data_IF_766866784699
#
_entry.id   IF_766866784699
#
_cell.length_a   1.000
_cell.length_b   1.000
_cell.length_c   1.000
_cell.angle_alpha   90.00
_cell.angle_beta   90.00
_cell.angle_gamma   90.00
#
_symmetry.space_group_name_H-M   'P 1'
#
loop_
_entity.id
_entity.type
_entity.pdbx_description
1 polymer ?
#
# COMPACT_ATOMS: atom_id res chain seq x y z
N UNK A 1 -10.79 -9.64 26.09
CA UNK A 1 -10.59 -10.54 25.08
C UNK A 1 -11.26 -12.03 25.45
N UNK A 2 -10.33 -12.62 26.12
CA UNK A 2 -11.11 -13.85 27.06
C UNK A 2 -12.21 -14.21 27.17
N UNK A 3 -12.63 -12.96 28.41
CA UNK A 3 -13.87 -13.03 29.08
C UNK A 3 -15.16 -12.39 27.77
N UNK A 4 -14.55 -12.00 26.73
CA UNK A 4 -15.49 -11.28 25.58
C UNK A 4 -15.78 -12.33 24.18
N UNK A 5 -14.72 -13.67 24.64
CA UNK A 5 -14.95 -14.79 23.27
C UNK A 5 -14.19 -14.67 21.93
N UNK A 6 -13.27 -13.62 22.29
CA UNK A 6 -12.75 -13.05 21.12
C UNK A 6 -11.79 -14.08 20.35
N UNK A 7 -11.00 -14.27 21.51
CA UNK A 7 -9.45 -14.92 21.85
C UNK A 7 -10.00 -15.76 22.73
N UNK A 8 -9.51 -17.47 22.30
CA UNK A 8 -9.98 -18.71 23.20
C UNK A 8 -8.26 -18.78 24.27
N UNK A 9 -9.38 -19.24 25.81
CA UNK A 9 -8.23 -19.78 26.60
C UNK A 9 -7.27 -20.17 26.49
N UNK A 10 -7.09 -21.37 25.84
CA UNK A 10 -6.79 -22.48 24.78
C UNK A 10 -5.26 -21.89 23.80
N UNK A 11 -5.66 -20.78 23.51
CA UNK A 11 -4.55 -20.17 22.49
C UNK A 11 -3.30 -19.54 23.31
N UNK A 12 -1.97 -19.64 24.00
CA UNK A 12 -1.34 -19.45 24.17
C UNK A 12 -1.04 -17.70 24.19
N UNK A 13 -0.09 -16.83 24.88
CA UNK A 13 0.10 -15.62 24.58
C UNK A 13 1.57 -16.12 24.01
N UNK A 14 1.88 -15.05 22.94
CA UNK A 14 3.15 -15.32 22.09
C UNK A 14 4.30 -14.32 22.72
N UNK A 15 5.41 -15.19 22.71
CA UNK A 15 6.73 -13.98 23.55
C UNK A 15 6.92 -12.75 22.81
N UNK A 16 7.44 -11.87 23.74
CA UNK A 16 7.48 -10.70 23.61
C UNK A 16 8.30 -10.73 21.99
N UNK A 17 8.09 -9.90 21.03
CA UNK A 17 9.86 -10.11 20.23
C UNK A 17 10.62 -9.60 20.88
N UNK A 18 12.20 -11.16 20.33
CA UNK A 18 13.54 -10.75 20.48
C UNK A 18 14.26 -9.82 20.80
N UNK A 19 14.01 -8.17 19.94
CA UNK A 19 14.17 -7.64 19.39
C UNK A 19 13.33 -6.22 20.18
N UNK A 20 12.66 -6.39 20.80
CA UNK A 20 12.13 -5.46 21.38
C UNK A 20 12.55 -5.57 23.07
N UNK A 21 13.20 -4.25 23.50
CA UNK A 21 13.28 -4.70 24.86
C UNK A 21 12.48 -4.79 25.99
N UNK A 22 12.83 -5.50 27.05
CA UNK A 22 11.62 -5.72 28.07
C UNK A 22 11.12 -4.36 28.94
N UNK A 23 9.99 -3.88 29.41
CA UNK A 23 9.46 -2.36 29.48
C UNK A 23 10.34 -1.86 31.17
N UNK A 24 10.42 -3.16 31.76
CA UNK A 24 11.18 -2.84 33.15
C UNK A 24 12.69 -2.62 32.96
N UNK A 25 13.62 -2.92 31.43
CA UNK A 25 14.53 -2.64 31.29
C UNK A 25 14.75 -1.53 30.78
N UNK A 26 13.55 -0.44 30.46
CA UNK A 26 14.14 1.17 29.91
C UNK A 26 14.44 2.13 30.90
N UNK A 27 15.04 2.84 30.61
CA UNK A 27 14.95 4.33 31.14
C UNK A 27 13.81 5.06 31.43
N UNK A 28 13.71 6.09 32.56
CA UNK A 28 12.27 6.63 32.18
C UNK A 28 12.18 7.56 31.13
N UNK A 29 13.16 7.93 30.68
CA UNK A 29 12.64 8.88 29.69
C UNK A 29 12.45 8.32 28.48
N UNK A 30 12.75 7.12 27.92
CA UNK A 30 12.43 5.76 27.11
C UNK A 30 11.02 5.24 27.64
N UNK A 31 10.91 5.18 28.53
CA UNK A 31 9.28 4.89 28.89
C UNK A 31 8.74 6.00 28.46
N UNK A 32 8.53 7.22 29.09
CA UNK A 32 8.13 8.53 28.72
C UNK A 32 7.74 8.76 27.13
N UNK A 33 8.75 8.45 26.50
CA UNK A 33 9.12 8.45 25.00
C UNK A 33 7.68 7.50 24.30
N UNK A 34 7.84 6.29 24.78
CA UNK A 34 6.65 5.18 24.30
C UNK A 34 5.41 5.47 25.19
N UNK A 35 5.36 6.02 26.28
CA UNK A 35 3.82 6.46 26.24
C UNK A 35 3.32 7.55 25.91
N UNK A 36 3.92 8.33 25.19
CA UNK A 36 3.33 9.18 24.66
C UNK A 36 3.23 8.94 23.16
N UNK A 37 3.80 8.16 22.60
CA UNK A 37 3.61 7.65 21.05
C UNK A 37 2.30 6.61 21.41
N UNK A 38 2.11 6.16 22.38
CA UNK A 38 1.00 5.19 22.26
C UNK A 38 -0.16 5.78 22.96
N UNK A 39 -0.20 7.05 23.47
CA UNK A 39 -1.38 8.10 23.99
C UNK A 39 -1.62 8.26 22.65
N UNK A 40 -0.90 9.24 21.34
CA UNK A 40 -0.46 9.35 20.58
C UNK A 40 -1.41 8.86 19.38
N UNK A 41 -0.89 7.71 19.50
CA UNK A 41 -2.17 6.73 18.71
C UNK A 41 -3.64 6.16 19.12
N UNK A 42 -3.82 6.08 20.39
CA UNK A 42 -5.26 6.18 21.00
C UNK A 42 -5.64 7.54 20.77
N UNK A 43 -5.40 8.40 20.36
CA UNK A 43 -5.95 10.00 20.32
C UNK A 43 -5.99 9.99 18.35
N UNK A 44 -5.23 9.28 17.99
CA UNK A 44 -6.07 8.93 16.58
C UNK A 44 -6.76 7.92 16.42
N UNK A 45 -6.99 6.65 17.06
CA UNK A 45 -8.12 6.23 16.95
C UNK A 45 -9.55 6.38 17.49
N UNK A 46 -9.63 7.26 18.69
CA UNK A 46 -10.60 7.90 18.78
C UNK A 46 -10.74 8.69 18.14
N UNK A 47 -10.51 9.65 17.67
CA UNK A 47 -10.68 10.77 16.44
C UNK A 47 -11.56 9.73 15.19
N UNK A 48 -10.66 9.18 14.70
CA UNK A 48 -11.27 7.87 14.24
C UNK A 48 -12.97 7.54 14.22
N UNK A 49 -13.03 7.29 15.45
CA UNK A 49 -14.35 6.38 16.20
C UNK A 49 -15.37 7.87 15.92
N UNK A 50 -14.85 8.53 16.56
CA UNK A 50 -15.44 9.95 16.95
C UNK A 50 -16.29 10.35 14.91
N UNK A 51 -15.34 10.48 13.89
CA UNK A 51 -15.65 10.59 12.69
C UNK A 51 -16.41 9.85 12.38
N UNK A 52 -16.48 8.39 12.43
CA UNK A 52 -17.21 7.28 12.03
C UNK A 52 -18.75 7.51 12.66
N UNK A 53 -18.67 7.86 14.26
CA UNK A 53 -19.71 8.21 14.42
C UNK A 53 -20.68 9.11 14.25
N UNK A 54 -19.71 10.45 13.65
CA UNK A 54 -20.92 11.40 12.67
C UNK A 54 -21.68 10.84 11.69
N UNK A 55 -20.70 10.21 10.85
CA UNK A 55 -21.38 9.37 9.39
C UNK A 55 -22.70 8.58 9.85
N UNK A 56 -22.18 7.88 11.08
CA UNK A 56 -24.03 7.22 11.17
C UNK A 56 -24.53 7.27 12.06
N UNK A 57 -24.71 8.71 12.59
CA UNK A 57 -25.48 9.40 13.55
C UNK A 57 -26.24 10.13 12.28
N UNK A 58 -25.55 11.12 11.20
CA UNK A 58 -26.36 11.21 10.16
C UNK A 58 -27.07 10.00 9.03
N UNK A 59 -26.62 9.07 8.68
CA UNK A 59 -27.77 8.02 8.37
C UNK A 59 -28.85 7.54 9.38
N UNK A 60 -28.72 7.77 10.69
CA UNK A 60 -29.87 7.31 11.94
C UNK A 60 -30.78 8.96 11.49
N UNK A 61 -30.46 10.20 11.07
CA UNK A 61 -31.23 10.95 10.99
C UNK A 61 -32.07 11.35 10.07
N UNK A 62 -31.16 10.57 8.85
CA UNK A 62 -32.16 10.27 7.20
C UNK A 62 -33.17 9.44 7.36
N UNK A 63 -32.84 8.51 8.58
CA UNK A 63 -33.78 7.01 8.40
C UNK A 63 -33.04 5.88 7.27
N UNK A 64 -32.15 6.22 7.39
CA UNK A 64 -31.40 4.99 6.05
C UNK A 64 -30.81 3.97 7.18
N UNK A 65 -30.38 4.38 8.13
CA UNK A 65 -29.17 3.35 9.00
C UNK A 65 -29.50 2.16 8.91
N UNK A 66 -31.06 2.01 9.50
CA UNK A 66 -31.69 0.13 9.27
C UNK A 66 -31.43 -0.56 8.00
N UNK A 67 -31.38 -0.05 6.96
CA UNK A 67 -30.91 -0.23 5.54
C UNK A 67 -29.67 -0.03 4.95
N UNK A 68 -29.00 0.22 5.48
CA UNK A 68 -27.41 0.08 5.37
C UNK A 68 -26.45 -0.82 5.81
N UNK A 69 -25.83 -1.17 5.26
CA UNK A 69 -24.55 -2.16 5.44
C UNK A 69 -23.26 -1.71 6.21
N UNK A 70 -23.07 -1.76 6.83
CA UNK A 70 -21.87 -1.06 7.59
C UNK A 70 -20.57 -1.94 7.91
N UNK A 71 -19.59 -2.11 7.61
CA UNK A 71 -18.57 -3.27 7.44
C UNK A 71 -17.62 -2.27 7.67
N UNK A 72 -16.90 -2.57 9.12
CA UNK A 72 -15.46 -1.72 9.65
C UNK A 72 -14.91 -2.79 9.44
N UNK A 73 -13.27 -2.52 9.28
CA UNK A 73 -11.84 -3.74 9.65
C UNK A 73 -10.86 -2.80 9.22
N UNK A 74 -9.85 -3.38 10.09
CA UNK A 74 -8.34 -2.90 9.79
C UNK A 74 -7.76 -3.59 8.41
N UNK A 75 -6.70 -2.58 7.53
CA UNK A 75 -6.61 -3.47 6.42
C UNK A 75 -5.14 -4.57 6.45
N UNK A 76 -4.42 -4.13 8.01
CA UNK A 76 -3.55 -5.36 8.52
C UNK A 76 -3.36 -5.12 9.85
N UNK A 77 -2.48 -6.18 9.98
CA UNK A 77 -1.92 -6.08 11.57
C UNK A 77 -1.45 -4.40 11.99
N UNK A 78 -1.16 -4.61 14.04
CA UNK A 78 -0.25 -3.37 14.08
C UNK A 78 1.11 -3.03 13.16
N UNK A 79 1.68 -1.99 13.13
CA UNK A 79 2.30 -1.74 11.86
C UNK A 79 4.19 -2.02 13.39
N UNK A 80 4.95 -2.59 12.72
CA UNK A 80 6.75 -2.38 14.00
C UNK A 80 7.70 -1.30 12.95
N UNK A 81 7.20 -0.68 11.74
CA UNK A 81 8.31 0.08 11.10
C UNK A 81 8.89 1.21 12.16
N UNK A 82 9.91 1.03 11.94
CA UNK A 82 11.37 2.10 12.74
C UNK A 82 11.76 1.31 13.69
N UNK A 83 11.67 -0.19 14.11
CA UNK A 83 12.60 -0.82 14.72
C UNK A 83 12.25 -0.99 16.40
N UNK A 84 12.67 -1.02 17.48
CA UNK A 84 12.53 -1.02 19.01
C UNK A 84 11.53 -0.30 19.53
N UNK A 85 12.25 1.08 19.27
CA UNK A 85 11.51 2.37 19.99
C UNK A 85 11.02 2.98 19.00
N UNK A 86 10.57 2.62 17.43
CA UNK A 86 10.34 3.42 16.29
C UNK A 86 11.02 4.34 15.68
N UNK A 87 10.43 5.26 14.56
CA UNK A 87 11.29 6.03 13.99
C UNK A 87 10.31 8.00 14.52
N UNK A 88 11.50 8.63 14.29
CA UNK A 88 10.86 9.97 14.63
C UNK A 88 11.41 11.11 13.26
N UNK A 89 10.68 11.78 12.75
CA UNK A 89 11.15 12.38 11.40
C UNK A 89 10.34 13.66 11.54
N UNK A 90 10.97 14.92 10.69
CA UNK A 90 9.99 15.90 10.82
C UNK A 90 11.01 16.74 12.29
N UNK A 91 10.45 18.19 12.31
CA UNK A 91 10.88 19.47 13.10
C UNK A 91 10.01 19.38 14.37
N UNK A 92 8.86 18.99 14.28
CA UNK A 92 7.75 19.24 15.45
C UNK A 92 7.25 18.61 16.29
N UNK A 93 6.81 18.68 17.54
CA UNK A 93 6.77 17.89 18.39
C UNK A 93 5.77 16.66 18.09
N UNK A 94 6.05 15.85 18.64
CA UNK A 94 5.34 14.08 18.42
C UNK A 94 3.35 14.35 18.62
N UNK A 95 3.03 14.08 17.49
CA UNK A 95 1.56 14.68 17.29
C UNK A 95 1.10 15.45 16.42
N UNK A 96 1.79 16.52 15.90
CA UNK A 96 1.70 17.67 15.78
C UNK A 96 1.62 17.42 13.87
N UNK A 97 1.18 18.36 12.94
CA UNK A 97 1.47 18.06 11.81
C UNK A 97 2.54 18.33 11.06
N UNK A 98 3.73 18.66 11.89
CA UNK A 98 5.23 19.01 11.86
C UNK A 98 6.15 17.71 11.99
N UNK A 99 5.52 16.52 13.03
CA UNK A 99 5.93 15.35 13.51
C UNK A 99 5.51 14.21 12.79
N UNK A 100 6.67 13.33 12.16
CA UNK A 100 5.84 12.31 11.42
C UNK A 100 7.17 11.09 12.04
N UNK A 101 6.09 9.98 12.95
CA UNK A 101 6.51 9.07 14.00
C UNK A 101 6.00 7.69 13.80
N UNK A 102 6.57 6.77 14.63
CA UNK A 102 5.93 5.45 14.77
C UNK A 102 6.15 5.13 15.55
N UNK A 103 4.99 4.36 16.89
CA UNK A 103 4.64 3.66 18.27
C UNK A 103 5.85 2.69 18.38
N UNK A 104 6.70 2.18 17.84
CA UNK A 104 7.81 1.11 17.46
C UNK A 104 7.00 -0.36 18.05
N UNK A 105 8.27 -1.03 18.05
CA UNK A 105 8.01 -2.90 18.07
C UNK A 105 6.95 -3.02 19.19
N UNK A 106 7.57 -2.59 20.37
CA UNK A 106 6.87 -3.29 21.56
C UNK A 106 5.76 -3.15 21.77
N UNK A 107 4.45 -1.98 20.78
CA UNK A 107 3.50 -1.39 20.70
C UNK A 107 2.94 -2.42 19.62
N UNK A 108 3.58 -2.36 18.61
CA UNK A 108 3.30 -3.58 17.64
C UNK A 108 2.92 -4.91 18.02
N UNK A 109 3.37 -5.31 18.99
CA UNK A 109 3.25 -6.62 19.57
C UNK A 109 2.03 -6.56 20.35
N UNK A 110 1.81 -5.82 21.11
CA UNK A 110 1.03 -5.44 22.18
C UNK A 110 -0.41 -5.36 21.36
N UNK A 111 -0.75 -4.63 20.05
CA UNK A 111 -1.88 -4.10 19.27
C UNK A 111 -1.90 -5.52 18.60
N UNK A 112 -1.44 -6.51 18.11
CA UNK A 112 -1.50 -7.73 17.92
C UNK A 112 -2.07 -9.03 18.99
N UNK A 113 -1.99 -9.04 20.17
CA UNK A 113 -2.24 -9.47 20.84
C UNK A 113 -3.08 -10.55 20.78
N UNK A 114 -3.04 -12.10 20.32
CA UNK A 114 -2.23 -12.80 21.01
C UNK A 114 -1.32 -13.11 20.24
N UNK A 115 -1.63 -12.71 19.20
CA UNK A 115 -1.40 -13.24 17.64
C UNK A 115 0.19 -13.38 17.37
N UNK A 116 0.87 -13.84 16.94
CA UNK A 116 2.21 -13.62 16.60
C UNK A 116 2.34 -12.81 15.37
N UNK A 117 3.65 -12.13 15.47
CA UNK A 117 4.03 -10.93 14.50
C UNK A 117 3.36 -9.67 14.62
N UNK A 118 3.17 -9.00 13.56
CA UNK A 118 2.55 -7.79 13.21
C UNK A 118 2.50 -7.53 11.17
N UNK A 119 2.04 -6.60 11.30
CA UNK A 119 2.17 -5.53 9.74
C UNK A 119 3.25 -5.96 8.87
N UNK A 120 3.48 -6.82 7.89
CA UNK A 120 4.01 -6.91 7.32
C UNK A 120 4.32 -8.58 6.47
N UNK A 121 3.88 -9.40 7.96
CA UNK A 121 4.06 -10.71 7.78
C UNK A 121 2.74 -10.90 7.81
N UNK A 122 2.63 -12.69 7.02
CA UNK A 122 1.52 -13.41 6.43
C UNK A 122 1.41 -14.36 7.84
N UNK A 123 1.62 -14.07 9.07
CA UNK A 123 1.13 -14.95 10.17
C UNK A 123 -0.16 -14.47 11.03
N UNK A 124 -0.67 -14.67 11.58
CA UNK A 124 -2.12 -14.28 12.05
C UNK A 124 -2.25 -12.80 12.52
N UNK A 125 -0.75 -12.01 13.21
CA UNK A 125 -0.39 -11.20 13.93
C UNK A 125 -0.58 -9.86 12.64
N UNK A 126 0.03 -10.13 11.41
CA UNK A 126 -0.37 -9.30 9.81
C UNK A 126 -1.31 -9.47 9.77
N UNK A 127 -2.45 -10.66 9.58
CA UNK A 127 -3.37 -10.94 8.58
C UNK A 127 -5.04 -11.06 9.42
N UNK A 128 -4.89 -11.28 10.42
CA UNK A 128 -5.76 -11.41 11.58
C UNK A 128 -6.77 -10.06 12.03
N UNK A 129 -7.36 -9.64 10.88
CA UNK A 129 -7.86 -7.98 11.53
C UNK A 129 -9.18 -7.85 11.42
N UNK A 130 -9.45 -7.26 12.60
CA UNK A 130 -11.04 -7.37 13.52
C UNK A 130 -11.81 -6.83 12.28
N UNK A 131 -13.20 -7.42 11.88
CA UNK A 131 -14.22 -7.21 11.06
C UNK A 131 -15.29 -7.00 12.07
N UNK A 132 -16.10 -6.01 11.99
CA UNK A 132 -17.35 -5.51 12.65
C UNK A 132 -18.52 -4.98 11.53
N UNK A 133 -19.84 -5.74 11.21
CA UNK A 133 -20.43 -5.75 10.93
C UNK A 133 -21.78 -5.40 11.10
N UNK A 134 -22.65 -4.26 10.55
CA UNK A 134 -23.72 -3.74 10.92
C UNK A 134 -24.70 -3.42 10.12
N UNK A 135 -25.78 -3.92 9.87
CA UNK A 135 -27.23 -4.24 9.21
C UNK A 135 -28.60 -4.40 9.80
N UNK A 136 -29.19 -3.87 10.53
CA UNK A 136 -30.72 -3.60 11.45
C UNK A 136 -31.52 -4.83 10.27
N UNK A 137 -31.44 -4.13 9.26
CA UNK A 137 -32.82 -4.69 8.24
C UNK A 137 -32.44 -6.44 7.87
N UNK A 138 -30.93 -6.96 8.15
CA UNK A 138 -30.73 -8.18 7.85
C UNK A 138 -30.18 -8.94 9.31
N UNK A 139 -28.78 -8.12 9.62
CA UNK A 139 -28.44 -9.21 11.01
C UNK A 139 -29.41 -8.64 12.36
N UNK A 140 -30.05 -9.81 12.57
CA UNK A 140 -31.00 -9.63 13.72
C UNK A 140 -29.97 -10.08 15.19
N UNK A 141 -29.07 -11.02 14.82
CA UNK A 141 -28.51 -11.22 16.46
C UNK A 141 -27.60 -9.95 16.79
N UNK A 142 -27.36 -9.47 17.72
CA UNK A 142 -26.57 -8.40 18.26
C UNK A 142 -25.52 -8.89 19.38
N UNK A 143 -24.39 -8.28 19.53
CA UNK A 143 -23.01 -8.89 20.27
C UNK A 143 -22.56 -9.98 19.83
N UNK A 144 -23.15 -10.47 18.87
CA UNK A 144 -22.30 -11.57 18.59
C UNK A 144 -21.37 -12.44 17.58
N UNK A 145 -20.61 -12.88 18.06
CA UNK A 145 -19.37 -13.11 17.23
C UNK A 145 -19.51 -14.37 15.98
N UNK A 146 -18.90 -14.61 14.98
CA UNK A 146 -18.95 -15.39 14.12
C UNK A 146 -17.26 -16.28 13.93
N UNK A 147 -17.21 -17.04 14.50
CA UNK A 147 -15.99 -18.07 14.03
C UNK A 147 -16.22 -18.63 12.38
N UNK A 148 -16.55 -18.48 11.77
CA UNK A 148 -16.81 -18.55 10.05
C UNK A 148 -15.54 -17.58 9.71
N UNK A 149 -14.62 -18.09 8.88
CA UNK A 149 -13.74 -17.50 7.88
C UNK A 149 -13.99 -16.53 7.20
N UNK A 150 -13.75 -15.50 7.07
CA UNK A 150 -14.17 -14.73 6.09
C UNK A 150 -12.72 -13.50 5.51
N UNK A 151 -12.39 -13.04 4.24
CA UNK A 151 -11.16 -12.86 3.75
C UNK A 151 -11.46 -11.43 2.90
N UNK A 152 -10.68 -11.23 2.72
CA UNK A 152 -10.89 -9.31 2.65
C UNK A 152 -11.40 -9.48 0.72
N UNK A 153 -11.25 -10.10 0.36
CA UNK A 153 -11.65 -10.66 -1.17
C UNK A 153 -13.24 -10.76 -1.20
N UNK A 154 -13.89 -11.49 -0.03
CA UNK A 154 -15.26 -11.34 0.01
C UNK A 154 -15.64 -10.18 0.53
N UNK A 155 -15.80 -8.83 0.40
CA UNK A 155 -16.29 -7.78 0.43
C UNK A 155 -16.79 -7.57 -0.95
N UNK A 156 -16.22 -7.41 -2.01
CA UNK A 156 -17.10 -7.25 -3.18
C UNK A 156 -17.76 -8.46 -3.74
N UNK A 157 -17.57 -9.45 -3.52
CA UNK A 157 -18.96 -10.40 -3.67
C UNK A 157 -20.05 -10.45 -2.89
N UNK A 158 -19.93 -9.91 -1.43
CA UNK A 158 -20.76 -9.24 -0.46
C UNK A 158 -21.60 -7.90 -1.01
N UNK A 159 -20.43 -7.34 -1.50
CA UNK A 159 -21.34 -6.35 -1.92
C UNK A 159 -22.44 -6.25 -3.15
N UNK A 160 -21.45 -7.17 -4.03
CA UNK A 160 -22.73 -7.67 -5.41
C UNK A 160 -23.72 -7.86 -4.88
N UNK A 161 -24.01 -9.48 -4.38
CA UNK A 161 -24.79 -9.64 -3.43
C UNK A 161 -26.24 -8.77 -2.76
N UNK A 162 -25.65 -8.12 -1.85
CA UNK A 162 -26.65 -6.91 -1.54
C UNK A 162 -26.81 -6.29 -2.26
N UNK A 163 -26.63 -5.33 -3.38
CA UNK A 163 -26.81 -4.77 -4.36
C UNK A 163 -27.86 -5.28 -5.51
N UNK A 164 -27.27 -6.55 -5.54
CA UNK A 164 -28.63 -7.30 -6.54
C UNK A 164 -27.67 -7.13 -7.95
N UNK A 165 -25.99 -6.79 -8.03
CA UNK A 165 -25.27 -6.59 -8.87
C UNK A 165 -24.50 -7.85 -9.89
N UNK A 166 -24.52 -7.82 -10.90
CA UNK A 166 -23.37 -8.59 -11.49
C UNK A 166 -22.35 -8.09 -12.08
N UNK A 167 -21.00 -9.19 -11.39
CA UNK A 167 -19.91 -8.99 -11.64
C UNK A 167 -19.27 -9.16 -13.34
N UNK A 168 -19.22 -8.47 -14.04
CA UNK A 168 -18.55 -8.22 -15.61
C UNK A 168 -17.58 -9.67 -15.82
N UNK A 169 -17.57 -9.99 -17.13
CA UNK A 169 -16.42 -10.86 -17.32
C UNK A 169 -15.53 -9.39 -18.29
N UNK A 170 -16.02 -8.62 -18.44
CA UNK A 170 -14.88 -7.32 -19.45
C UNK A 170 -15.45 -6.04 -18.73
N UNK A 171 -14.65 -5.21 -18.81
CA UNK A 171 -14.50 -3.61 -18.99
C UNK A 171 -14.08 -3.06 -19.97
N UNK A 172 -15.16 -2.56 -20.91
CA UNK A 172 -14.32 -1.36 -21.89
C UNK A 172 -13.73 -2.43 -22.78
N UNK A 173 -14.42 -3.35 -23.23
CA UNK A 173 -13.82 -4.26 -24.00
C UNK A 173 -12.69 -5.26 -23.88
N UNK A 174 -11.93 -5.56 -22.63
CA UNK A 174 -11.20 -6.26 -21.90
C UNK A 174 -11.68 -7.16 -21.08
N UNK A 175 -10.85 -8.65 -21.15
CA UNK A 175 -11.61 -9.13 -19.75
C UNK A 175 -10.37 -9.28 -18.62
N UNK A 176 -11.29 -9.08 -17.15
CA UNK A 176 -11.42 -8.81 -15.97
C UNK A 176 -10.68 -9.65 -15.71
N UNK A 177 -9.77 -9.29 -14.53
CA UNK A 177 -9.95 -10.70 -13.18
C UNK A 177 -11.16 -11.15 -12.52
N UNK A 178 -11.06 -12.80 -12.71
CA UNK A 178 -12.75 -12.85 -12.28
C UNK A 178 -13.10 -12.93 -10.66
N UNK A 179 -13.91 -12.77 -10.46
CA UNK A 179 -14.36 -12.69 -8.96
C UNK A 179 -14.16 -13.78 -7.68
N UNK A 180 -12.81 -13.74 -7.22
CA UNK A 180 -12.52 -14.49 -6.47
C UNK A 180 -12.88 -14.63 -4.81
N UNK A 181 -13.92 -13.59 -4.75
CA UNK A 181 -14.33 -13.47 -3.42
C UNK A 181 -15.53 -14.53 -3.11
N UNK A 182 -16.25 -15.26 -2.16
CA UNK A 182 -17.63 -15.56 -1.58
C UNK A 182 -18.29 -14.47 -0.72
N UNK A 183 -19.08 -14.42 -1.06
CA UNK A 183 -20.11 -13.07 0.13
C UNK A 183 -20.10 -14.16 1.21
N UNK A 184 -20.20 -12.73 1.86
CA UNK A 184 -20.37 -12.87 3.89
C UNK A 184 -22.03 -12.93 4.36
N UNK A 185 -22.63 -12.53 3.09
CA UNK A 185 -24.22 -12.63 3.28
C UNK A 185 -25.39 -13.66 3.99
N UNK A 186 -24.26 -14.72 4.03
CA UNK A 186 -25.04 -16.07 4.55
C UNK A 186 -25.03 -15.80 5.93
N UNK A 187 -23.68 -15.15 6.59
CA UNK A 187 -23.59 -15.02 7.75
C UNK A 187 -23.94 -14.07 8.51
N UNK A 188 -23.84 -12.95 7.68
CA UNK A 188 -24.43 -11.81 8.27
C UNK A 188 -26.23 -12.03 8.44
N UNK A 189 -26.64 -13.20 7.31
CA UNK A 189 -28.31 -13.58 7.67
C UNK A 189 -28.24 -14.30 9.28
N UNK A 190 -27.25 -15.04 9.56
CA UNK A 190 -27.10 -15.88 10.47
C UNK A 190 -26.99 -17.09 10.50
N UNK A 191 -26.73 -17.26 9.21
CA UNK A 191 -26.63 -18.79 8.47
C UNK A 191 -24.99 -19.33 8.50
N UNK A 192 -25.16 -20.77 8.39
CA UNK A 192 -23.66 -21.37 7.81
C UNK A 192 -23.13 -20.83 6.10
N UNK A 193 -22.21 -20.39 5.92
CA UNK A 193 -22.05 -20.51 4.51
C UNK A 193 -20.55 -21.78 4.01
N UNK A 194 -20.87 -22.06 2.46
CA UNK A 194 -19.40 -22.57 2.33
C UNK A 194 -18.77 -22.08 1.97
N UNK A 195 -17.36 -21.72 2.94
CA UNK A 195 -16.30 -20.67 2.81
C UNK A 195 -15.62 -21.32 1.60
N UNK A 196 -14.34 -20.85 1.18
CA UNK A 196 -13.76 -20.96 0.57
C UNK A 196 -12.72 -22.19 1.00
N UNK A 197 -12.20 -23.12 -0.26
CA UNK A 197 -11.39 -24.42 0.02
C UNK A 197 -10.19 -24.33 0.52
N UNK A 198 -9.35 -22.78 0.05
CA UNK A 198 -8.44 -21.86 0.74
C UNK A 198 -7.92 -21.37 0.41
N UNK A 199 -7.33 -20.88 1.15
CA UNK A 199 -7.45 -18.62 1.41
C UNK A 199 -5.30 -18.59 0.99
N UNK A 200 -4.87 -17.74 0.63
CA UNK A 200 -3.38 -17.72 0.06
C UNK A 200 -3.15 -16.37 0.44
N UNK A 201 -2.12 -16.37 0.82
CA UNK A 201 -1.35 -14.87 0.94
C UNK A 201 0.51 -14.82 0.42
N UNK A 202 0.50 -13.99 -0.57
CA UNK A 202 2.16 -13.45 -1.03
C UNK A 202 1.97 -11.83 -0.68
N UNK A 203 3.29 -11.79 0.37
CA UNK A 203 3.52 -10.29 0.80
C UNK A 203 5.39 -10.00 0.90
N UNK A 204 5.75 -9.87 0.31
CA UNK A 204 7.64 -9.09 0.36
C UNK A 204 8.53 -11.05 0.34
N UNK A 205 7.69 -12.06 -0.28
CA UNK A 205 8.54 -13.31 -0.27
C UNK A 205 7.80 -13.92 0.81
N UNK A 206 7.31 -13.65 1.95
CA UNK A 206 6.42 -14.45 2.99
C UNK A 206 5.32 -14.71 2.29
N UNK A 207 4.84 -16.22 2.53
CA UNK A 207 4.02 -16.76 2.15
C UNK A 207 2.88 -17.95 3.15
N UNK A 208 1.78 -18.06 2.46
CA UNK A 208 0.64 -18.62 3.64
C UNK A 208 0.08 -19.04 2.58
N UNK A 209 -0.85 -20.18 3.06
CA UNK A 209 -1.97 -20.96 2.57
C UNK A 209 -2.86 -21.48 3.56
N UNK A 210 -4.22 -21.48 3.83
CA UNK A 210 -4.90 -21.90 5.18
C UNK A 210 -6.09 -22.30 4.42
N UNK A 211 -5.91 -23.71 4.76
CA UNK A 211 -7.21 -24.88 4.01
C UNK A 211 -7.93 -25.64 5.49
N UNK A 212 -9.18 -24.97 5.66
CA UNK A 212 -9.89 -25.57 6.70
C UNK A 212 -9.18 -25.13 8.35
N UNK A 213 -9.01 -25.90 8.97
CA UNK A 213 -7.74 -25.61 10.36
C UNK A 213 -6.41 -25.38 10.03
N UNK A 214 -5.68 -26.18 9.39
CA UNK A 214 -4.19 -26.43 8.87
C UNK A 214 -3.77 -24.51 7.89
N UNK A 215 -3.20 -24.17 8.40
CA UNK A 215 -1.93 -23.22 8.07
C UNK A 215 -0.74 -23.47 7.72
N UNK A 216 -0.02 -23.58 6.54
CA UNK A 216 1.13 -23.34 6.24
C UNK A 216 1.58 -21.84 5.87
N UNK A 217 2.64 -21.72 6.28
CA UNK A 217 3.01 -20.02 6.52
C UNK A 217 4.59 -20.45 6.50
N UNK A 218 5.31 -18.94 5.83
CA UNK A 218 7.18 -19.11 5.94
C UNK A 218 7.31 -17.90 5.90
N UNK A 219 7.91 -17.11 6.57
CA UNK A 219 8.65 -15.59 6.30
C UNK A 219 9.80 -15.91 5.37
N UNK A 220 9.91 -14.86 4.82
CA UNK A 220 11.20 -14.86 3.77
C UNK A 220 12.62 -14.70 4.56
N UNK A 221 14.18 -15.00 4.13
CA UNK A 221 13.91 -16.31 3.62
C UNK A 221 13.64 -17.25 4.75
N UNK A 222 12.60 -18.55 4.54
CA UNK A 222 12.78 -19.35 5.61
C UNK A 222 11.90 -20.75 4.82
N UNK A 223 11.91 -21.69 5.85
CA UNK A 223 10.99 -22.91 6.04
C UNK A 223 9.99 -22.90 6.00
N UNK A 224 8.95 -23.84 5.35
CA UNK A 224 7.47 -23.66 6.00
C UNK A 224 7.56 -24.27 7.27
N UNK A 225 6.79 -23.81 8.39
CA UNK A 225 5.86 -23.83 9.33
C UNK A 225 4.57 -24.33 9.32
N UNK A 226 4.01 -25.22 9.69
CA UNK A 226 2.82 -25.74 9.85
C UNK A 226 1.94 -25.58 11.02
N UNK A 227 0.36 -25.02 11.29
CA UNK A 227 0.06 -25.02 12.55
C UNK A 227 -1.59 -25.02 11.83
N UNK A 228 -2.06 -25.83 13.27
CA UNK A 228 -3.61 -26.30 13.19
C UNK A 228 -4.50 -25.15 13.90
N UNK A 229 -4.85 -23.88 13.62
CA UNK A 229 -5.38 -23.05 14.02
C UNK A 229 -6.54 -22.86 14.84
N UNK A 230 -7.37 -24.32 14.61
CA UNK A 230 -8.09 -24.75 15.82
C UNK A 230 -7.87 -24.84 17.27
N UNK A 231 -6.77 -25.31 16.79
CA UNK A 231 -5.72 -25.61 18.81
C UNK A 231 -4.91 -24.68 18.78
N UNK A 232 -4.06 -23.83 18.10
CA UNK A 232 -3.41 -23.05 18.21
C UNK A 232 -3.06 -22.39 17.03
N UNK A 233 -3.98 -21.18 16.97
CA UNK A 233 -4.03 -19.93 16.18
C UNK A 233 -2.55 -18.81 16.61
N UNK A 234 -1.70 -19.25 17.38
CA UNK A 234 -0.90 -18.29 18.00
C UNK A 234 0.06 -18.42 17.19
N UNK A 235 -0.06 -19.74 16.26
CA UNK A 235 1.60 -19.97 15.54
C UNK A 235 2.76 -20.17 16.42
N UNK A 236 2.73 -20.86 17.46
CA UNK A 236 3.47 -21.21 18.29
C UNK A 236 4.76 -22.75 18.01
N UNK A 237 3.59 -23.71 17.94
CA UNK A 237 3.97 -25.14 17.66
C UNK A 237 4.17 -25.52 16.21
N UNK A 238 5.34 -25.38 15.55
CA UNK A 238 4.89 -25.90 14.43
C UNK A 238 5.33 -27.79 14.18
N UNK A 239 4.15 -27.75 13.16
CA UNK A 239 3.53 -29.26 13.02
C UNK A 239 4.40 -30.25 11.94
N UNK A 240 5.17 -29.08 11.28
CA UNK A 240 5.80 -29.41 9.53
C UNK A 240 6.63 -31.14 9.93
N UNK A 241 7.08 -31.07 10.87
CA UNK A 241 8.17 -32.11 10.75
C UNK A 241 6.96 -33.44 11.37
N UNK A 242 6.04 -33.33 11.78
CA UNK A 242 5.10 -33.95 12.07
C UNK A 242 4.05 -34.64 11.47
N UNK A 243 3.33 -33.74 10.56
CA UNK A 243 2.58 -33.80 9.47
C UNK A 243 3.62 -33.66 7.78
N UNK A 244 4.42 -34.31 7.83
CA UNK A 244 4.87 -34.22 6.53
C UNK A 244 3.94 -34.27 4.80
N UNK A 245 2.71 -34.81 5.34
CA UNK A 245 1.93 -35.17 4.02
C UNK A 245 1.18 -33.72 4.20
N UNK A 246 0.63 -32.98 5.02
CA UNK A 246 -0.28 -32.01 4.93
C UNK A 246 0.65 -31.06 4.33
N UNK A 247 2.00 -30.62 4.83
CA UNK A 247 2.52 -30.14 4.09
C UNK A 247 2.89 -29.85 2.52
N UNK A 248 3.24 -31.25 2.01
CA UNK A 248 3.20 -30.98 0.79
C UNK A 248 1.89 -30.73 0.24
N UNK A 249 0.76 -31.23 0.67
CA UNK A 249 -0.66 -30.50 0.21
C UNK A 249 -0.89 -29.63 0.05
N UNK A 250 -0.28 -28.67 1.11
CA UNK A 250 -0.64 -27.03 1.43
C UNK A 250 0.27 -26.90 0.35
N UNK A 251 1.47 -26.98 0.37
CA UNK A 251 2.62 -26.51 -0.35
C UNK A 251 2.10 -26.32 -1.94
N UNK A 252 1.27 -27.51 -2.48
CA UNK A 252 0.95 -27.77 -3.78
C UNK A 252 -0.39 -26.43 -3.87
N UNK A 253 -1.06 -26.31 -2.96
CA UNK A 253 -2.07 -25.76 -3.04
C UNK A 253 -1.23 -24.31 -3.30
N UNK A 254 -0.66 -24.27 -2.57
CA UNK A 254 -0.19 -22.49 -2.81
C UNK A 254 0.61 -22.30 -3.94
N UNK A 255 1.45 -23.62 -4.23
CA UNK A 255 1.96 -23.36 -5.29
C UNK A 255 1.31 -23.08 -6.93
N UNK A 256 0.18 -23.77 -6.86
CA UNK A 256 -0.65 -23.81 -8.10
C UNK A 256 -1.43 -22.36 -7.65
N UNK A 257 -2.02 -22.31 -6.65
CA UNK A 257 -2.36 -20.68 -6.92
C UNK A 257 -1.16 -19.26 -7.31
N UNK A 258 -0.31 -19.44 -6.63
CA UNK A 258 1.50 -18.30 -6.81
C UNK A 258 1.19 -18.58 -8.54
N UNK A 259 0.91 -19.48 -9.08
CA UNK A 259 1.39 -19.38 -10.03
C UNK A 259 0.74 -18.53 -11.09
N UNK A 260 -1.11 -18.93 -11.02
CA UNK A 260 -2.20 -18.20 -11.02
C UNK A 260 -2.08 -16.90 -10.79
N UNK A 261 -2.21 -16.75 -9.88
CA UNK A 261 -1.50 -15.37 -9.39
C UNK A 261 -0.33 -14.43 -9.90
N UNK A 262 0.53 -14.78 -10.58
CA UNK A 262 1.29 -14.44 -11.03
C UNK A 262 2.17 -13.64 -10.10
N UNK A 263 2.72 -14.60 -8.43
CA UNK A 263 3.86 -14.30 -8.22
C UNK A 263 5.05 -14.61 -8.15
N UNK A 264 5.57 -13.56 -8.11
CA UNK A 264 7.15 -13.66 -8.47
C UNK A 264 8.08 -14.28 -7.44
N UNK A 265 9.36 -15.03 -7.98
CA UNK A 265 10.37 -15.36 -7.03
C UNK A 265 11.08 -14.36 -6.29
N UNK A 266 11.06 -14.79 -5.17
CA UNK A 266 11.71 -13.91 -3.93
C UNK A 266 13.13 -14.74 -3.90
N UNK A 267 13.71 -13.63 -3.68
CA UNK A 267 13.71 -12.26 -4.07
C UNK A 267 13.67 -11.50 -4.91
N UNK A 268 12.67 -10.91 -5.28
CA UNK A 268 12.02 -9.92 -6.63
C UNK A 268 13.37 -9.31 -7.19
N UNK A 269 14.46 -10.19 -7.97
CA UNK A 269 15.28 -9.57 -8.82
C UNK A 269 14.56 -8.64 -10.25
N UNK A 270 14.99 -7.13 -9.44
CA UNK A 270 14.27 -5.87 -10.40
C UNK A 270 15.70 -6.56 -11.79
N UNK A 271 15.17 -6.56 -12.72
CA UNK A 271 15.84 -6.99 -14.16
C UNK A 271 17.38 -5.67 -13.82
N UNK A 272 18.49 -6.45 -14.00
CA UNK A 272 19.75 -5.65 -14.89
C UNK A 272 19.02 -4.53 -15.39
N UNK A 273 19.31 -3.38 -15.42
CA UNK A 273 18.51 -2.07 -16.33
C UNK A 273 19.35 -2.58 -18.09
N UNK A 274 18.69 -2.67 -18.82
CA UNK A 274 18.88 -3.01 -20.23
C UNK A 274 20.58 -2.02 -20.92
N UNK A 275 20.95 -1.34 -19.73
CA UNK A 275 22.19 -0.83 -20.04
C UNK A 275 21.80 0.41 -20.89
N UNK A 276 20.40 0.56 -21.17
CA UNK A 276 19.92 1.79 -22.15
C UNK A 276 19.75 3.14 -21.20
N UNK A 277 20.37 4.21 -21.78
CA UNK A 277 20.84 5.55 -21.02
C UNK A 277 19.84 6.47 -22.24
N UNK A 278 19.41 6.07 -23.16
CA UNK A 278 19.08 6.88 -24.09
C UNK A 278 17.37 6.36 -24.07
N UNK A 279 15.93 6.79 -24.19
CA UNK A 279 14.86 6.60 -24.32
C UNK A 279 14.55 8.21 -24.92
N UNK A 280 13.51 7.44 -26.69
CA UNK A 280 12.59 7.86 -27.19
C UNK A 280 10.89 7.57 -27.04
N UNK A 281 10.53 8.68 -26.90
CA UNK A 281 9.03 8.36 -25.78
C UNK A 281 8.04 9.27 -27.03
N UNK A 282 7.01 8.15 -27.14
CA UNK A 282 5.63 8.62 -28.12
C UNK A 282 4.44 8.99 -26.58
N UNK A 283 3.22 10.04 -27.34
CA UNK A 283 2.10 10.09 -26.16
C UNK A 283 1.68 8.88 -26.11
N UNK A 284 1.33 8.72 -25.08
CA UNK A 284 0.37 7.38 -24.60
C UNK A 284 1.41 6.20 -24.11
N UNK A 285 2.54 6.47 -24.49
CA UNK A 285 3.57 5.40 -23.88
C UNK A 285 3.52 5.00 -22.49
N UNK A 286 3.25 4.04 -21.86
CA UNK A 286 3.37 3.32 -20.77
C UNK A 286 4.68 1.99 -20.48
N UNK A 287 5.47 2.53 -19.74
CA UNK A 287 6.64 1.72 -19.51
C UNK A 287 6.67 1.10 -18.54
N UNK A 288 7.02 -0.62 -17.91
CA UNK A 288 6.86 -0.75 -17.19
C UNK A 288 7.57 -2.08 -16.64
N UNK A 289 8.27 -2.74 -15.62
CA UNK A 289 8.71 -3.70 -15.39
C UNK A 289 10.37 -3.43 -15.70
N UNK A 290 10.94 -4.37 -16.18
CA UNK A 290 12.55 -3.93 -16.81
C UNK A 290 12.06 -2.97 -17.74
N UNK A 291 11.15 -2.39 -18.40
CA UNK A 291 11.30 -0.92 -19.73
C UNK A 291 11.82 -0.04 -18.94
N UNK A 292 11.27 0.07 -17.80
CA UNK A 292 11.33 1.45 -16.65
C UNK A 292 12.98 2.13 -16.75
N UNK A 293 12.85 3.16 -17.10
CA UNK A 293 14.45 3.47 -16.64
C UNK A 293 15.26 3.39 -15.44
N UNK A 294 15.90 2.78 -15.52
CA UNK A 294 16.79 3.04 -13.92
C UNK A 294 16.83 4.55 -13.57
N UNK A 295 16.45 5.35 -12.89
CA UNK A 295 16.69 6.32 -12.18
C UNK A 295 17.36 6.85 -10.81
N UNK A 296 17.14 5.44 -10.35
CA UNK A 296 18.22 5.28 -8.90
C UNK A 296 19.47 5.80 -9.02
N UNK A 297 19.63 7.09 -8.11
CA UNK A 297 20.62 7.71 -8.03
C UNK A 297 21.77 7.86 -9.69
N UNK A 298 20.63 8.09 -10.48
CA UNK A 298 21.18 8.77 -11.69
C UNK A 298 20.42 9.90 -12.24
N UNK A 299 21.74 11.05 -12.42
CA UNK A 299 21.07 12.04 -13.32
C UNK A 299 20.97 11.93 -14.45
N UNK A 300 19.73 12.68 -14.78
CA UNK A 300 18.87 12.49 -16.15
C UNK A 300 18.41 14.01 -16.54
N UNK A 301 17.88 14.18 -17.99
CA UNK A 301 18.21 14.97 -18.60
C UNK A 301 16.27 14.63 -19.41
N UNK A 302 15.33 15.12 -19.82
CA UNK A 302 14.19 15.21 -19.95
C UNK A 302 14.28 16.12 -21.21
N UNK A 303 13.90 15.63 -22.66
CA UNK A 303 13.48 16.94 -23.88
C UNK A 303 12.34 17.13 -24.01
N UNK A 304 11.44 17.43 -24.88
CA UNK A 304 9.80 17.45 -25.18
C UNK A 304 10.02 18.85 -26.32
N UNK A 305 9.32 18.25 -27.48
CA UNK A 305 8.68 18.82 -28.09
C UNK A 305 6.90 19.55 -27.86
N UNK A 306 6.42 20.47 -27.59
CA UNK A 306 4.96 20.71 -27.16
C UNK A 306 4.92 21.46 -27.86
N UNK A 307 3.12 21.38 -27.88
CA UNK A 307 2.17 22.30 -28.17
C UNK A 307 1.10 22.82 -26.86
N UNK A 308 1.21 23.12 -26.19
CA UNK A 308 0.28 23.00 -24.75
C UNK A 308 -1.00 24.19 -25.26
N UNK A 309 -1.94 23.62 -25.12
CA UNK A 309 -3.41 24.48 -25.20
C UNK A 309 -3.91 24.64 -23.47
N UNK A 310 -3.36 23.87 -22.57
CA UNK A 310 -3.64 24.15 -21.05
C UNK A 310 -2.35 23.32 -20.48
N UNK A 311 -2.90 22.98 -18.89
CA UNK A 311 -2.17 22.58 -18.06
C UNK A 311 -1.92 21.04 -18.15
N UNK A 312 -1.06 20.12 -17.62
CA UNK A 312 -1.12 18.42 -17.82
C UNK A 312 0.18 18.30 -17.51
N UNK A 313 0.44 16.66 -17.21
CA UNK A 313 1.56 16.01 -17.23
C UNK A 313 2.45 15.48 -18.97
N UNK A 314 3.70 15.96 -19.33
CA UNK A 314 4.02 15.84 -20.57
C UNK A 314 4.68 14.44 -20.30
N UNK A 315 5.66 14.22 -19.38
CA UNK A 315 6.08 13.16 -18.80
C UNK A 315 6.19 12.94 -17.39
N UNK A 316 6.17 11.43 -16.60
CA UNK A 316 6.48 11.33 -15.63
C UNK A 316 6.73 9.87 -15.36
N UNK A 317 7.44 9.72 -14.20
CA UNK A 317 8.07 8.76 -13.94
C UNK A 317 7.98 8.21 -12.29
N UNK A 318 7.12 7.55 -11.89
CA UNK A 318 7.28 6.95 -9.85
C UNK A 318 6.33 8.24 -9.88
N UNK A 319 6.47 8.45 -8.54
CA UNK A 319 4.69 8.98 -8.01
C UNK A 319 5.31 9.31 -6.20
N UNK A 320 3.73 9.44 -5.50
CA UNK A 320 4.05 10.13 -4.53
C UNK A 320 5.50 9.14 -3.06
N UNK A 321 6.39 8.40 -3.10
CA UNK A 321 7.41 8.23 -2.55
C UNK A 321 9.10 8.51 -3.31
N UNK A 322 8.77 8.61 -4.86
CA UNK A 322 10.12 8.94 -5.82
C UNK A 322 9.46 8.97 -7.16
N UNK A 323 10.79 10.06 -7.62
CA UNK A 323 10.43 10.20 -9.37
C UNK A 323 10.44 11.39 -9.80
N UNK A 324 10.33 11.86 -10.73
CA UNK A 324 10.28 13.04 -11.44
C UNK A 324 9.12 13.33 -12.77
N UNK A 325 9.04 14.36 -12.86
CA UNK A 325 7.71 14.80 -13.91
C UNK A 325 8.09 16.35 -14.44
N UNK A 326 7.62 16.07 -15.90
CA UNK A 326 7.94 17.67 -16.58
C UNK A 326 6.19 17.61 -16.63
N UNK A 327 6.25 18.93 -16.35
CA UNK A 327 4.33 19.19 -16.48
C UNK A 327 4.19 20.84 -17.03
N UNK A 328 2.80 21.19 -17.35
CA UNK A 328 2.78 22.10 -17.65
C UNK A 328 1.71 22.62 -16.27
N UNK A 329 1.77 23.82 -15.68
CA UNK A 329 0.79 24.28 -14.59
C UNK A 329 0.87 25.43 -14.48
N UNK A 330 -0.54 26.21 -14.77
CA UNK A 330 -1.04 27.33 -14.48
C UNK A 330 0.06 28.39 -15.97
N UNK A 331 -0.25 27.05 -17.59
CA UNK A 331 0.20 27.68 -18.62
C UNK A 331 2.09 27.67 -18.51
N UNK A 332 2.67 27.18 -17.40
CA UNK A 332 3.91 27.36 -17.39
C UNK A 332 4.72 26.25 -17.27
N UNK A 333 5.65 25.59 -17.75
CA UNK A 333 6.65 24.73 -17.30
C UNK A 333 7.19 24.50 -16.55
N UNK A 334 6.96 23.33 -15.30
CA UNK A 334 7.48 22.89 -14.51
C UNK A 334 8.20 21.63 -14.16
N UNK A 335 9.20 21.66 -13.50
CA UNK A 335 10.27 20.58 -13.23
C UNK A 335 10.44 20.18 -12.09
N UNK A 336 9.53 19.08 -11.71
CA UNK A 336 9.48 18.77 -10.50
C UNK A 336 10.27 17.15 -9.89
N UNK A 337 11.18 16.92 -9.17
CA UNK A 337 11.82 16.25 -8.37
C UNK A 337 11.79 15.28 -7.27
N UNK A 338 11.17 13.98 -6.64
CA UNK A 338 10.79 13.62 -5.58
C UNK A 338 11.72 12.67 -5.08
N UNK A 339 11.85 12.87 -3.65
CA UNK A 339 12.81 11.73 -2.98
C UNK A 339 12.68 11.72 -1.87
N UNK A 340 12.74 10.84 -0.62
CA UNK A 340 12.77 10.19 0.42
C UNK A 340 12.68 11.86 1.25
N UNK A 341 13.73 12.93 1.26
CA UNK A 341 13.85 14.48 1.93
C UNK A 341 12.80 15.14 1.14
N UNK A 342 12.96 15.40 -0.21
CA UNK A 342 11.91 16.08 -0.46
C UNK A 342 11.08 16.19 -1.87
N UNK A 343 10.36 17.43 -1.96
CA UNK A 343 9.85 17.21 -3.20
C UNK A 343 9.86 18.53 -4.00
N UNK A 344 11.06 18.82 -4.89
CA UNK A 344 11.73 19.86 -5.58
C UNK A 344 11.36 20.04 -6.44
N UNK A 345 10.12 21.48 -7.11
CA UNK A 345 9.75 21.76 -8.73
C UNK A 345 10.37 23.20 -8.60
N UNK A 346 11.04 23.28 -9.49
CA UNK A 346 11.43 24.40 -10.20
C UNK A 346 10.13 25.06 -11.40
N UNK A 347 9.49 26.31 -11.65
CA UNK A 347 9.01 26.91 -12.68
C UNK A 347 9.54 27.61 -13.68
N UNK A 348 9.19 27.56 -14.84
CA UNK A 348 9.80 29.08 -15.64
C UNK A 348 8.63 30.33 -15.53
N UNK A 349 8.77 31.37 -15.30
CA UNK A 349 8.00 32.56 -15.00
C UNK A 349 7.45 32.50 -16.49
N UNK A 350 7.92 31.86 -17.68
CA UNK A 350 7.09 32.61 -19.13
C UNK A 350 5.98 31.12 -19.40
N UNK A 351 4.61 31.38 -19.72
CA UNK A 351 3.75 30.69 -20.16
C UNK A 351 4.71 30.49 -21.90
N UNK A 352 3.42 28.97 -21.95
CA UNK A 352 4.29 28.55 -23.49
C UNK A 352 2.57 28.11 -24.16
N UNK A 353 1.43 28.67 -23.77
CA UNK A 353 0.25 28.36 -24.03
C UNK A 353 0.00 28.76 -25.65
N UNK A 354 -0.22 27.93 -26.35
CA UNK A 354 -0.41 28.44 -28.14
C UNK A 354 0.41 28.68 -29.09
N UNK A 355 2.03 28.23 -28.29
CA UNK A 355 2.75 28.22 -29.17
C UNK A 355 3.90 26.91 -29.27
N UNK A 356 4.64 26.39 -30.11
CA UNK A 356 5.26 24.91 -30.38
C UNK A 356 6.65 25.88 -29.89
N UNK A 357 6.98 25.04 -28.64
CA UNK A 357 8.22 24.72 -27.74
C UNK A 357 9.30 23.58 -27.49
N UNK A 358 10.09 23.66 -27.60
CA UNK A 358 11.30 22.79 -27.06
C UNK A 358 11.77 22.84 -25.18
N UNK A 359 10.72 22.07 -24.50
CA UNK A 359 11.29 22.67 -23.14
C UNK A 359 12.55 21.26 -22.89
N UNK A 360 13.47 21.38 -22.00
CA UNK A 360 14.76 20.59 -21.57
C UNK A 360 14.56 20.55 -19.84
N UNK A 361 14.62 19.66 -18.93
CA UNK A 361 14.60 19.44 -17.55
C UNK A 361 15.63 18.85 -17.58
N UNK A 362 16.35 19.20 -16.83
CA UNK A 362 18.07 18.28 -16.15
C UNK A 362 17.78 18.46 -14.99
N UNK A 363 18.50 17.52 -13.86
CA UNK A 363 19.07 17.09 -12.67
C UNK A 363 20.22 16.38 -13.00
N UNK A 364 21.24 17.27 -12.71
CA UNK A 364 22.79 16.72 -12.30
C UNK A 364 23.20 15.81 -11.32
N UNK A 365 23.96 15.51 -11.23
CA UNK A 365 24.63 14.75 -10.22
C UNK A 365 24.52 15.16 -8.54
N UNK A 366 24.88 16.36 -8.83
CA UNK A 366 24.95 17.11 -7.75
C UNK A 366 23.64 17.50 -6.67
N UNK A 367 22.66 17.36 -7.78
CA UNK A 367 20.77 17.37 -7.62
C UNK A 367 20.62 18.92 -7.96
N UNK A 368 21.23 19.90 -9.16
CA UNK A 368 21.27 20.98 -9.37
C UNK A 368 20.16 20.27 -10.59
N UNK A 369 19.13 21.38 -10.13
CA UNK A 369 17.99 21.45 -11.43
C UNK A 369 17.69 22.42 -12.28
N UNK A 370 17.32 22.45 -14.11
CA UNK A 370 17.42 23.63 -14.66
C UNK A 370 16.05 23.07 -15.36
N UNK A 371 15.73 24.59 -16.12
CA UNK A 371 14.21 24.29 -16.96
C UNK A 371 14.89 25.03 -18.27
N UNK A 372 14.92 25.06 -19.10
CA UNK A 372 14.97 25.17 -20.85
C UNK A 372 13.31 25.45 -21.27
N UNK A 373 13.21 26.18 -22.09
CA UNK A 373 12.46 26.75 -22.80
C UNK A 373 13.19 27.05 -24.30
N UNK A 374 13.23 26.38 -24.97
CA UNK A 374 13.98 26.45 -26.57
C UNK A 374 15.60 26.47 -26.24
N UNK A 375 15.80 27.41 -26.27
CA UNK A 375 17.69 27.82 -25.53
C UNK A 375 17.80 28.46 -24.62
N UNK A 376 16.74 28.93 -24.12
CA UNK A 376 16.77 30.05 -22.61
C UNK A 376 16.47 29.05 -21.47
N UNK A 377 17.30 29.65 -20.70
CA UNK A 377 17.41 29.15 -19.69
C UNK A 377 16.30 29.69 -18.38
N UNK A 378 14.88 29.16 -17.96
CA UNK A 378 13.77 29.49 -17.67
C UNK A 378 13.60 29.68 -16.10
N UNK A 379 14.52 28.71 -15.83
CA UNK A 379 14.22 28.22 -13.96
C UNK A 379 15.73 27.45 -13.92
N UNK A 380 15.92 27.69 -12.19
CA UNK A 380 16.73 26.65 -12.06
C UNK A 380 17.00 26.68 -10.36
N UNK A 381 17.48 25.39 -9.77
CA UNK A 381 17.12 25.02 -8.29
C UNK A 381 17.91 24.04 -8.30
N UNK A 382 17.50 22.83 -6.67
CA UNK A 382 17.95 22.01 -6.73
C UNK A 382 17.36 20.75 -5.65
N UNK A 383 17.33 19.67 -6.21
CA UNK A 383 17.18 18.28 -4.95
C UNK A 383 18.33 18.50 -3.98
N UNK A 384 17.64 18.31 -2.67
CA UNK A 384 18.66 18.07 -1.77
C UNK A 384 19.50 16.67 -2.07
N UNK A 385 19.00 15.44 -2.65
CA UNK A 385 19.50 14.24 -3.38
C UNK A 385 18.71 14.23 -4.42
N UNK A 386 19.51 13.06 -4.95
CA UNK A 386 18.89 12.45 -6.00
C UNK A 386 17.66 11.60 -6.14
N UNK A 387 17.14 11.13 -7.09
CA UNK A 387 15.84 9.82 -6.56
C UNK A 387 16.39 8.80 -6.27
N UNK A 388 16.72 8.89 -4.81
CA UNK A 388 17.34 7.33 -4.14
C UNK A 388 17.35 6.25 -4.29
N UNK A 389 16.31 5.91 -5.10
CA UNK A 389 15.36 4.08 -5.71
C UNK A 389 14.90 4.67 -7.17
N UNK A 390 14.70 3.55 -7.56
CA UNK A 390 13.72 2.77 -8.24
C UNK A 390 12.63 2.78 -8.10
N UNK A 391 11.46 4.40 -8.56
CA UNK A 391 10.38 4.43 -7.98
C UNK A 391 8.91 3.19 -8.79
N UNK A 392 8.23 2.40 -7.92
CA UNK A 392 7.48 1.43 -8.27
C UNK A 392 6.70 1.37 -9.39
N UNK A 393 6.02 3.03 -9.54
CA UNK A 393 5.36 3.47 -10.55
C UNK A 393 6.15 3.34 -11.94
N UNK A 394 5.92 2.95 -13.21
CA UNK A 394 6.54 3.20 -14.25
C UNK A 394 6.46 4.29 -14.83
N UNK A 395 6.69 4.47 -16.03
CA UNK A 395 6.94 5.97 -16.94
C UNK A 395 5.76 6.03 -17.84
N UNK A 396 5.13 7.38 -17.75
CA UNK A 396 3.73 7.41 -18.68
C UNK A 396 4.45 8.82 -19.31
N UNK A 397 3.86 9.22 -20.85
CA UNK A 397 3.83 10.54 -21.64
C UNK A 397 2.42 10.63 -21.96
N UNK A 398 2.24 12.07 -21.54
CA UNK A 398 0.92 13.17 -21.76
C UNK A 398 0.01 13.12 -20.44
N UNK A 399 0.93 11.92 -19.59
CA UNK A 399 -0.36 11.83 -18.36
C UNK A 399 0.04 11.51 -17.48
N UNK A 400 -0.40 11.52 -16.38
CA UNK A 400 -0.28 10.71 -14.74
C UNK A 400 -1.39 10.64 -14.50
N UNK A 401 -1.74 8.80 -14.26
CA UNK A 401 -2.79 8.59 -13.97
C UNK A 401 -3.36 8.30 -12.76
N UNK A 402 -2.83 8.66 -11.60
CA UNK A 402 -3.08 8.55 -9.93
C UNK A 402 -2.49 8.67 -9.00
N UNK A 403 -1.31 9.24 -9.24
CA UNK A 403 0.18 9.18 -8.10
C UNK A 403 1.08 9.85 -8.32
N UNK A 404 1.07 11.88 -8.48
CA UNK A 404 1.48 12.52 -8.94
C UNK A 404 2.76 12.89 -7.93
N UNK A 405 4.08 12.94 -8.56
CA UNK A 405 5.32 13.21 -8.56
C UNK A 405 5.29 14.30 -7.41
N UNK A 406 4.45 15.28 -8.23
CA UNK A 406 4.25 17.15 -7.67
C UNK A 406 3.28 17.25 -7.02
N UNK A 407 3.08 18.80 -6.60
CA UNK A 407 1.40 19.52 -6.53
C UNK A 407 0.62 19.43 -7.64
N UNK A 408 0.21 18.73 -8.77
CA UNK A 408 0.07 18.93 -9.55
C UNK A 408 -1.46 17.74 -9.26
N UNK A 409 -3.25 17.66 -9.71
CA UNK A 409 -3.48 17.11 -9.76
C UNK A 409 -3.84 15.69 -10.72
N UNK A 410 -3.76 14.77 -10.09
CA UNK A 410 -4.03 13.36 -10.95
C UNK A 410 -5.51 12.93 -10.83
N UNK A 411 -5.93 12.02 -11.96
CA UNK A 411 -4.96 12.52 -13.24
C UNK A 411 -5.05 13.49 -13.93
N UNK A 412 -3.82 13.62 -14.74
CA UNK A 412 -3.26 14.85 -15.35
C UNK A 412 -2.86 14.44 -16.75
N UNK A 413 -4.03 14.56 -17.27
CA UNK A 413 -3.90 14.53 -19.30
C UNK A 413 -3.39 15.93 -19.37
N UNK A 414 -2.09 15.79 -20.47
CA UNK A 414 -1.61 16.73 -21.16
C UNK A 414 -2.76 17.22 -22.14
N UNK A 415 -3.03 18.70 -21.96
CA UNK A 415 -3.70 19.59 -23.03
C UNK A 415 -3.13 19.95 -23.76
N UNK A 416 -2.88 19.25 -24.64
CA UNK A 416 -1.87 19.88 -26.09
C UNK A 416 -1.77 19.23 -26.83
N UNK A 417 -0.72 19.07 -27.74
CA UNK A 417 0.17 17.98 -28.64
C UNK A 417 1.40 17.65 -28.07
N UNK A 418 1.75 16.62 -27.98
CA UNK A 418 3.23 16.35 -27.51
C UNK A 418 4.05 15.46 -28.87
N UNK A 419 4.54 16.23 -29.37
CA UNK A 419 5.37 15.59 -30.82
C UNK A 419 6.75 14.94 -30.55
N UNK A 420 7.74 15.06 -29.92
CA UNK A 420 8.57 13.76 -28.93
C UNK A 420 8.99 14.38 -27.76
N UNK A 421 9.42 13.00 -27.25
CA UNK A 421 10.09 13.39 -25.94
C UNK A 421 10.97 12.02 -25.88
N UNK A 422 12.36 12.91 -25.40
CA UNK A 422 13.66 12.20 -24.47
C UNK A 422 13.70 12.13 -23.48
N UNK A 423 14.23 10.90 -23.12
CA UNK A 423 15.26 10.62 -21.60
C UNK A 423 15.88 9.96 -22.13
N UNK A 424 17.16 10.63 -21.27
CA UNK A 424 18.42 10.65 -20.87
C UNK A 424 18.93 10.75 -19.96
N UNK A 425 19.56 9.08 -19.50
CA UNK A 425 20.29 9.10 -18.09
C UNK A 425 21.70 9.36 -18.41
N UNK A 426 22.14 10.54 -17.61
CA UNK A 426 23.34 11.51 -17.62
C UNK A 426 24.41 9.96 -16.73
N UNK A 427 25.71 10.18 -17.47
CA UNK A 427 26.84 9.50 -16.85
C UNK A 427 27.02 8.83 -15.55
#
# INVERSE_FOLDING_TARGET
MIGMGIVRKEWPLTPRDSVAPAWDSLGEDRKRDLDLRMAIYAAQVDRMDHNIGRVVQRLRQLGRLDNTLILFLADNGGCAEGGPFGFDRGEGPLGTADSYSSYGLGWANASNTPFRRYKHWVHEGGIATPLIAHWPAVIKARGTLSDQPGHIIDLMATCLDVAGAKYPREFGGHEITPLEGKSLLPILEGKKRKGHEAIFWEHEGNRAVRAGDWKLVSRFPGKWELYNLQEDRTELHDLAAEHPRKVRELEALYKQWAERSQVLPWPVRTPPSSGRREFVLKVGDRLEGGEVPNIAETALRVSASVTATGDGVIVAQGGSQAGFALSVEDGRPAFTVRSWQATTTIRSGQSILGRKVTLRAQLDENGAMTLWIDDEKTAKGSAPILIHTVPGEGLFVGRDPGNPVGAYAAPSAFAGTIHEVRLTLLP
#
